data_IF_754792655493
#
_entry.id   IF_754792655493
#
_cell.length_a   1.000
_cell.length_b   1.000
_cell.length_c   1.000
_cell.angle_alpha   90.00
_cell.angle_beta   90.00
_cell.angle_gamma   90.00
#
_symmetry.space_group_name_H-M   'P 1'
#
loop_
_entity.id
_entity.type
_entity.pdbx_description
1 polymer ?
#
# COMPACT_ATOMS: atom_id res chain seq x y z
N UNK A 1 -19.11 9.79 1.05
CA UNK A 1 -18.80 9.27 -1.03
C UNK A 1 -20.29 9.97 -1.01
N UNK A 2 -20.46 10.89 -1.78
CA UNK A 2 -21.55 11.26 -2.83
C UNK A 2 -21.18 10.29 -4.02
N UNK A 3 -21.90 9.51 -4.05
CA UNK A 3 -22.44 8.70 -5.76
C UNK A 3 -21.34 8.70 -6.76
N UNK A 4 -20.32 8.56 -6.81
CA UNK A 4 -19.25 9.20 -7.77
C UNK A 4 -19.10 7.45 -8.10
N UNK A 5 -19.18 7.16 -9.69
CA UNK A 5 -18.67 5.56 -9.79
C UNK A 5 -17.13 5.57 -9.02
N UNK A 6 -16.89 4.04 -8.60
CA UNK A 6 -15.10 3.84 -7.82
C UNK A 6 -14.88 3.42 -8.95
N UNK A 7 -13.31 3.74 -9.03
CA UNK A 7 -12.83 3.12 -9.73
C UNK A 7 -11.65 1.91 -9.19
N UNK A 8 -12.16 1.06 -10.03
CA UNK A 8 -11.03 -0.03 -9.45
C UNK A 8 -9.78 -0.31 -10.49
N UNK A 9 -9.13 -0.01 -9.77
CA UNK A 9 -7.70 -0.18 -10.38
C UNK A 9 -7.40 -2.05 -11.02
N UNK A 10 -6.16 -1.88 -12.00
CA UNK A 10 -6.02 -3.36 -12.89
C UNK A 10 -5.75 -4.35 -12.40
N UNK A 11 -5.56 -5.31 -12.01
CA UNK A 11 -4.52 -6.40 -10.89
C UNK A 11 -3.27 -6.61 -11.74
N UNK A 12 -2.34 -6.79 -10.58
CA UNK A 12 -1.18 -7.31 -11.13
C UNK A 12 -0.82 -8.30 -12.14
N UNK A 13 0.18 -8.40 -13.03
CA UNK A 13 0.88 -9.88 -13.82
C UNK A 13 2.43 -9.19 -13.18
N UNK A 14 2.74 -10.99 -13.69
CA UNK A 14 4.05 -11.36 -13.58
C UNK A 14 4.46 -10.48 -14.54
N UNK A 15 6.36 -9.97 -13.49
CA UNK A 15 6.63 -8.89 -14.49
C UNK A 15 6.34 -7.73 -14.31
N UNK A 16 5.22 -7.21 -13.74
CA UNK A 16 4.88 -5.38 -13.51
C UNK A 16 6.23 -4.89 -11.97
N UNK A 17 6.09 -4.09 -12.35
CA UNK A 17 6.56 -2.95 -11.48
C UNK A 17 5.65 -2.97 -10.30
N UNK A 18 6.31 -2.87 -8.68
CA UNK A 18 5.75 -2.65 -7.80
C UNK A 18 6.19 -1.16 -7.03
N UNK A 19 6.00 -0.30 -7.14
CA UNK A 19 6.40 1.16 -6.58
C UNK A 19 6.35 0.65 -5.41
N UNK A 20 7.47 0.85 -4.71
CA UNK A 20 7.75 1.14 -2.98
C UNK A 20 7.64 2.41 -2.15
N UNK A 21 7.15 3.00 -1.18
CA UNK A 21 7.28 4.37 -0.83
C UNK A 21 7.62 4.25 0.89
N UNK A 22 7.44 5.36 0.87
CA UNK A 22 7.89 5.66 2.87
C UNK A 22 7.20 7.16 3.27
N UNK A 23 5.55 6.83 3.25
CA UNK A 23 5.07 8.18 3.45
C UNK A 23 4.98 8.56 4.60
N UNK A 24 5.22 7.56 5.71
CA UNK A 24 5.33 8.18 6.91
C UNK A 24 6.52 7.74 7.98
N UNK A 25 6.86 6.71 8.75
CA UNK A 25 8.12 6.69 9.28
C UNK A 25 9.00 6.21 8.66
N UNK A 26 10.73 6.84 8.73
CA UNK A 26 11.67 6.45 8.52
C UNK A 26 11.80 4.89 8.17
N UNK A 27 13.02 4.67 7.05
CA UNK A 27 13.79 3.09 6.96
C UNK A 27 14.76 3.46 7.71
N UNK A 28 15.17 2.85 8.86
CA UNK A 28 16.32 2.98 9.50
C UNK A 28 16.91 1.87 10.56
N UNK A 29 17.89 1.54 10.90
CA UNK A 29 18.12 0.20 11.45
C UNK A 29 17.55 -1.29 10.60
N UNK A 30 17.45 -1.69 11.42
CA UNK A 30 17.03 -3.09 10.98
C UNK A 30 15.78 -3.10 9.96
N UNK A 31 15.14 -1.95 10.00
CA UNK A 31 13.92 -2.15 9.05
C UNK A 31 14.69 -1.96 7.56
N UNK A 32 15.75 -1.56 7.36
CA UNK A 32 16.50 -1.69 6.09
C UNK A 32 16.53 -3.20 5.46
N UNK A 33 17.20 -3.92 6.27
CA UNK A 33 17.41 -5.11 5.76
C UNK A 33 15.90 -6.07 5.60
N UNK A 34 14.43 -5.64 6.74
CA UNK A 34 13.48 -5.65 6.65
C UNK A 34 13.06 -5.68 4.88
N UNK A 35 13.01 -4.17 4.35
CA UNK A 35 12.76 -3.89 3.31
C UNK A 35 13.61 -4.80 2.73
N UNK A 36 14.73 -4.88 2.34
CA UNK A 36 15.69 -5.77 0.80
C UNK A 36 15.49 -6.94 1.04
N UNK A 37 15.19 -7.90 2.09
CA UNK A 37 14.55 -9.16 2.30
C UNK A 37 13.23 -8.83 1.56
N UNK A 38 12.20 -8.15 2.17
CA UNK A 38 11.10 -8.24 1.18
C UNK A 38 10.92 -8.10 -0.41
N UNK A 39 11.83 -7.36 -0.71
CA UNK A 39 11.97 -6.95 -1.56
C UNK A 39 12.86 -8.18 -2.67
N UNK A 40 13.72 -8.93 -2.06
CA UNK A 40 13.87 -10.20 -2.71
C UNK A 40 13.09 -11.23 -2.94
N UNK A 41 12.54 -11.25 -1.56
CA UNK A 41 10.79 -12.21 -1.74
C UNK A 41 9.97 -11.95 -3.37
N UNK A 42 10.03 -10.55 -3.13
CA UNK A 42 8.93 -10.46 -4.25
C UNK A 42 9.40 -10.11 -5.91
N UNK A 43 10.83 -10.23 -5.95
CA UNK A 43 11.21 -10.48 -7.17
C UNK A 43 11.64 -11.80 -7.56
N UNK A 44 11.63 -12.67 -6.57
CA UNK A 44 11.79 -14.08 -6.79
C UNK A 44 10.44 -14.38 -7.29
N UNK A 45 9.24 -14.10 -6.41
CA UNK A 45 8.00 -14.03 -7.02
C UNK A 45 7.89 -14.07 -8.69
N UNK A 46 8.83 -13.13 -9.30
CA UNK A 46 8.51 -12.53 -10.79
C UNK A 46 8.03 -11.21 -10.87
N UNK A 47 7.75 -10.68 -9.92
CA UNK A 47 7.85 -8.90 -9.83
C UNK A 47 8.63 -8.37 -10.21
N UNK A 48 9.04 -7.23 -10.26
CA UNK A 48 9.84 -6.38 -10.15
C UNK A 48 9.41 -4.84 -9.08
N UNK A 49 10.79 -4.64 -8.21
CA UNK A 49 10.82 -3.72 -7.43
C UNK A 49 11.50 -2.67 -7.65
N UNK A 50 10.66 -1.57 -7.56
CA UNK A 50 11.10 0.02 -7.50
C UNK A 50 11.19 1.29 -6.27
N UNK A 51 11.95 1.23 -5.91
CA UNK A 51 12.23 2.49 -4.56
C UNK A 51 12.02 3.46 -4.89
N UNK A 52 10.92 4.22 -4.00
CA UNK A 52 10.86 6.13 -4.32
C UNK A 52 12.69 6.86 -3.92
N UNK A 53 12.58 7.68 -4.61
CA UNK A 53 13.69 8.43 -4.34
C UNK A 53 13.84 8.69 -3.19
N UNK A 54 12.84 8.69 -1.79
CA UNK A 54 13.12 9.41 -0.67
C UNK A 54 13.04 8.20 0.38
N UNK A 55 13.16 6.70 -0.36
CA UNK A 55 12.81 6.21 0.48
C UNK A 55 13.43 5.64 2.12
N UNK A 56 14.53 5.91 1.74
CA UNK A 56 15.46 5.99 3.07
C UNK A 56 16.21 7.24 3.30
N UNK A 57 15.37 8.37 3.19
CA UNK A 57 15.48 9.62 3.71
C UNK A 57 14.93 9.17 5.41
N UNK A 58 15.62 10.26 6.04
CA UNK A 58 15.51 10.47 7.86
C UNK A 58 15.62 12.29 8.14
N UNK A 59 14.22 12.42 7.90
CA UNK A 59 14.03 14.31 8.62
C UNK A 59 13.34 14.43 9.66
N UNK A 60 13.81 14.83 10.99
CA UNK A 60 13.34 15.04 12.11
C UNK A 60 12.50 13.77 12.66
N UNK A 61 13.11 12.16 12.74
CA UNK A 61 12.55 11.51 12.55
C UNK A 61 11.20 10.73 11.74
N UNK A 62 11.10 11.93 10.51
CA UNK A 62 9.83 11.44 10.01
C UNK A 62 10.89 11.16 8.58
N UNK A 63 9.97 10.25 7.66
CA UNK A 63 10.81 8.99 6.38
C UNK A 63 11.63 10.55 5.37
N UNK A 64 11.00 11.61 5.82
CA UNK A 64 11.04 13.20 4.67
C UNK A 64 10.11 14.02 5.17
N UNK A 65 10.32 15.14 4.19
CA UNK A 65 9.44 16.35 4.28
C UNK A 65 8.60 16.24 3.79
N UNK A 66 7.25 16.89 3.79
CA UNK A 66 5.74 16.13 3.47
C UNK A 66 5.69 16.52 2.07
N UNK A 67 6.53 17.70 1.43
CA UNK A 67 6.72 17.57 0.00
C UNK A 67 7.50 16.38 -0.77
N UNK A 68 8.49 15.82 -0.18
CA UNK A 68 9.23 15.14 -0.54
C UNK A 68 9.08 13.77 -0.80
N UNK A 69 7.82 13.41 0.89
CA UNK A 69 6.95 12.09 0.56
C UNK A 69 6.07 12.51 -0.44
N UNK A 70 5.06 13.41 -0.42
CA UNK A 70 4.08 13.47 -1.27
C UNK A 70 4.76 13.52 -3.29
N UNK A 71 6.03 13.73 -3.35
CA UNK A 71 6.64 13.61 -4.96
C UNK A 71 6.65 12.34 -4.95
N UNK A 72 7.30 11.61 -3.69
CA UNK A 72 7.55 10.19 -4.05
C UNK A 72 5.74 9.28 -3.85
N UNK A 73 4.96 10.02 -3.68
CA UNK A 73 3.64 9.29 -4.26
C UNK A 73 3.25 9.86 -5.52
N UNK A 74 3.25 10.91 -5.56
CA UNK A 74 3.27 12.03 -7.49
C UNK A 74 3.34 11.12 -8.42
N UNK A 75 4.87 10.79 -8.12
CA UNK A 75 6.17 10.19 -9.23
C UNK A 75 5.80 8.50 -9.40
N UNK A 76 5.06 8.12 -8.62
CA UNK A 76 4.91 6.39 -8.50
C UNK A 76 3.89 6.59 -9.12
N UNK A 77 2.85 7.48 -9.05
CA UNK A 77 1.54 7.12 -9.68
C UNK A 77 1.64 7.70 -11.27
N UNK A 78 2.15 8.48 -11.80
CA UNK A 78 3.02 9.28 -12.76
C UNK A 78 3.64 7.95 -13.67
N UNK A 79 4.13 7.28 -12.64
CA UNK A 79 5.38 6.57 -13.76
C UNK A 79 4.36 5.44 -14.16
N UNK A 80 4.79 5.34 -15.72
CA UNK A 80 3.85 3.88 -16.57
C UNK A 80 4.31 2.50 -16.59
N UNK A 81 5.60 2.41 -16.18
CA UNK A 81 6.06 1.11 -15.28
C UNK A 81 5.41 0.68 -13.95
N UNK A 82 5.37 1.58 -13.30
CA UNK A 82 4.85 1.56 -11.97
C UNK A 82 2.89 0.77 -12.19
N UNK A 83 2.58 -0.22 -11.71
CA UNK A 83 1.27 -0.96 -11.65
C UNK A 83 0.51 -0.69 -10.42
N UNK A 84 1.47 -1.33 -9.23
CA UNK A 84 1.30 -0.93 -7.30
C UNK A 84 2.33 0.04 -6.97
N UNK A 85 1.55 0.40 -5.90
CA UNK A 85 2.43 1.33 -5.15
C UNK A 85 2.34 0.72 -3.76
N UNK A 86 3.41 0.42 -3.13
CA UNK A 86 3.13 -0.50 -2.12
C UNK A 86 3.91 0.12 -0.73
N UNK A 87 3.16 0.78 0.48
CA UNK A 87 3.60 1.23 1.39
C UNK A 87 4.84 0.52 2.12
N UNK A 88 5.45 0.91 2.76
CA UNK A 88 6.86 0.20 3.30
C UNK A 88 6.40 0.32 4.79
N UNK A 89 6.27 1.17 5.35
CA UNK A 89 5.97 1.40 7.01
C UNK A 89 4.68 2.54 7.45
N UNK A 90 4.37 1.75 8.41
CA UNK A 90 3.25 2.63 9.05
C UNK A 90 3.59 3.88 9.68
N UNK A 91 3.13 4.40 10.83
CA UNK A 91 3.87 5.41 11.72
C UNK A 91 2.55 6.74 12.16
N UNK A 92 3.07 7.68 11.91
CA UNK A 92 1.92 8.58 12.47
C UNK A 92 1.93 10.31 12.04
N UNK A 93 2.86 10.47 10.41
CA UNK A 93 2.69 11.47 9.66
C UNK A 93 2.42 11.35 8.49
N UNK A 94 1.58 10.09 7.86
CA UNK A 94 1.50 10.34 6.40
C UNK A 94 0.36 11.49 6.15
N UNK A 95 0.05 11.86 6.85
CA UNK A 95 -1.35 12.93 6.91
C UNK A 95 -0.93 14.28 6.10
N UNK A 96 0.61 14.71 6.50
CA UNK A 96 1.21 15.84 6.30
C UNK A 96 1.31 15.87 4.56
N UNK A 97 1.31 14.71 4.23
CA UNK A 97 0.87 14.86 2.31
C UNK A 97 0.12 15.39 1.69
N UNK A 98 -0.91 15.51 2.47
CA UNK A 98 -2.46 15.77 1.90
C UNK A 98 -2.39 16.64 0.87
N UNK A 99 -1.93 18.09 1.01
CA UNK A 99 -1.54 19.09 0.29
C UNK A 99 -1.32 19.25 -0.98
N UNK A 100 -0.03 18.07 -1.36
CA UNK A 100 1.10 18.47 -1.30
C UNK A 100 0.75 17.28 -2.96
N UNK A 101 -0.38 16.46 -2.44
CA UNK A 101 -0.35 15.05 -3.84
C UNK A 101 -0.95 15.76 -4.75
N UNK A 102 -0.98 15.46 -6.03
CA UNK A 102 -1.90 15.49 -6.94
C UNK A 102 -2.80 14.38 -7.31
N UNK A 103 -4.20 14.27 -6.81
CA UNK A 103 -5.25 14.14 -6.65
C UNK A 103 -5.76 13.82 -8.33
N UNK A 104 -5.00 14.76 -9.34
CA UNK A 104 -5.86 14.56 -10.57
C UNK A 104 -4.93 13.80 -11.37
N UNK A 105 -3.77 13.28 -10.98
CA UNK A 105 -2.71 13.22 -11.83
C UNK A 105 -3.24 11.34 -11.02
N UNK A 106 -3.91 11.23 -9.96
CA UNK A 106 -3.79 9.89 -10.07
C UNK A 106 -5.18 9.13 -10.33
N UNK A 107 -6.44 10.27 -10.58
CA UNK A 107 -7.31 9.79 -11.59
C UNK A 107 -6.89 9.11 -12.74
N UNK A 108 -5.98 10.23 -13.19
CA UNK A 108 -5.58 9.17 -14.20
C UNK A 108 -4.57 8.21 -14.59
N UNK A 109 -4.20 7.36 -13.10
CA UNK A 109 -3.09 7.02 -13.49
C UNK A 109 -3.40 5.82 -12.31
N UNK A 110 -5.10 5.28 -12.26
CA UNK A 110 -5.21 4.72 -11.05
C UNK A 110 -4.61 3.48 -10.91
N UNK A 111 -4.17 2.84 -10.31
CA UNK A 111 -2.84 2.00 -9.63
C UNK A 111 -3.80 1.53 -7.87
N UNK A 112 -3.21 0.37 -7.92
CA UNK A 112 -3.37 -0.34 -6.75
C UNK A 112 -2.33 0.34 -5.54
N UNK A 113 -2.57 1.23 -4.56
CA UNK A 113 -2.01 1.43 -3.34
C UNK A 113 -2.50 0.58 -2.02
N UNK A 114 -1.59 0.09 -1.14
CA UNK A 114 -1.74 -0.56 -0.07
C UNK A 114 -0.81 -0.47 0.75
N UNK A 115 -1.55 -0.66 1.97
CA UNK A 115 -1.30 -0.67 3.43
C UNK A 115 -1.76 -0.28 4.63
N UNK A 116 -1.62 0.08 5.42
CA UNK A 116 -1.87 -0.19 7.10
C UNK A 116 -1.54 0.90 8.47
N UNK A 117 -1.82 0.76 9.05
CA UNK A 117 -2.29 1.83 10.35
C UNK A 117 -1.82 2.91 9.82
N UNK A 118 -0.93 4.11 10.32
CA UNK A 118 -1.30 4.81 9.70
C UNK A 118 -1.21 5.87 7.97
N UNK A 119 -1.13 4.58 7.73
CA UNK A 119 -1.48 4.29 6.03
C UNK A 119 -2.74 4.86 5.66
N UNK A 120 -4.00 4.78 6.74
CA UNK A 120 -5.03 4.26 6.57
C UNK A 120 -5.53 5.87 6.53
N UNK A 121 -4.72 6.84 6.83
CA UNK A 121 -5.45 8.14 6.69
C UNK A 121 -5.06 8.48 5.03
N UNK A 122 -3.88 8.14 4.59
CA UNK A 122 -3.86 8.49 3.28
C UNK A 122 -4.72 7.59 2.13
N UNK A 123 -4.36 6.57 2.48
CA UNK A 123 -5.19 5.58 1.67
C UNK A 123 -6.78 6.09 1.56
N UNK A 124 -7.39 6.43 2.46
CA UNK A 124 -9.10 7.17 3.01
C UNK A 124 -8.62 8.54 1.85
N UNK A 125 -8.19 8.97 2.30
CA UNK A 125 -7.88 10.91 1.66
C UNK A 125 -7.93 10.27 0.20
N UNK A 126 -6.68 9.65 -0.67
CA UNK A 126 -6.95 9.00 -1.74
C UNK A 126 -8.24 8.56 -2.24
N UNK A 127 -8.65 7.45 -1.67
CA UNK A 127 -10.11 7.07 -1.82
C UNK A 127 -11.38 8.58 -2.20
N UNK A 128 -11.62 9.50 -1.09
CA UNK A 128 -12.23 10.28 -0.91
C UNK A 128 -11.95 11.60 -2.37
N UNK A 129 -11.12 11.88 -2.59
CA UNK A 129 -10.25 12.97 -3.64
C UNK A 129 -10.72 11.90 -5.15
N UNK A 130 -10.51 11.05 -5.02
CA UNK A 130 -10.13 10.38 -6.28
C UNK A 130 -11.55 9.31 -7.07
N UNK A 131 -11.89 8.81 -5.67
CA UNK A 131 -12.66 7.65 -6.53
C UNK A 131 -12.10 6.43 -6.29
N UNK A 132 -10.96 6.33 -6.35
CA UNK A 132 -9.92 5.27 -6.34
C UNK A 132 -10.35 4.15 -5.48
N UNK A 133 -10.21 3.06 -5.74
CA UNK A 133 -10.29 2.12 -4.48
C UNK A 133 -9.31 1.80 -4.07
N UNK A 134 -8.94 2.05 -2.73
CA UNK A 134 -7.79 1.66 -2.18
C UNK A 134 -7.67 0.17 -0.77
N UNK A 135 -5.94 -0.13 -1.12
CA UNK A 135 -6.63 -1.34 0.11
C UNK A 135 -5.50 -1.43 1.27
N UNK A 136 -6.65 -1.75 2.41
CA UNK A 136 -6.15 -1.39 3.63
C UNK A 136 -5.01 -2.85 4.05
N UNK A 137 -4.33 -3.81 3.71
CA UNK A 137 -3.75 -4.52 3.70
C UNK A 137 -1.99 -4.18 4.43
N UNK A 138 -1.13 -5.23 4.43
CA UNK A 138 0.28 -5.30 5.12
C UNK A 138 0.91 -4.43 4.23
N UNK A 139 1.91 -4.21 5.24
CA UNK A 139 3.21 -3.01 4.83
C UNK A 139 3.88 -3.62 3.65
N UNK A 140 5.14 -3.27 2.78
CA UNK A 140 6.06 -4.18 2.04
C UNK A 140 6.59 -5.09 3.62
N UNK A 141 7.63 -4.19 4.13
CA UNK A 141 8.33 -4.55 4.81
C UNK A 141 8.04 -6.26 5.46
N UNK A 142 6.74 -6.03 6.01
CA UNK A 142 6.38 -7.22 6.54
C UNK A 142 6.00 -8.35 5.90
N UNK A 143 6.47 -8.78 5.15
CA UNK A 143 6.74 -9.55 3.72
C UNK A 143 7.55 -10.22 4.18
N UNK A 144 8.84 -9.61 4.39
CA UNK A 144 9.98 -10.38 5.10
C UNK A 144 9.50 -10.77 6.55
N UNK A 145 8.71 -10.65 7.59
CA UNK A 145 8.50 -10.83 8.79
C UNK A 145 7.53 -12.03 8.76
N UNK A 146 6.89 -12.08 7.86
CA UNK A 146 5.35 -12.94 8.54
C UNK A 146 5.62 -14.51 8.28
N UNK A 147 6.46 -15.13 9.20
CA UNK A 147 6.86 -16.34 9.22
C UNK A 147 5.57 -17.22 8.88
N UNK A 148 4.09 -17.11 8.77
CA UNK A 148 3.44 -17.80 7.92
C UNK A 148 2.83 -17.25 6.74
N UNK A 149 3.61 -16.76 6.03
CA UNK A 149 3.55 -16.12 4.62
C UNK A 149 1.97 -15.66 3.99
N UNK A 150 1.26 -15.56 5.31
CA UNK A 150 -0.58 -15.61 5.04
C UNK A 150 -0.87 -14.51 4.82
N UNK A 151 0.36 -13.59 5.05
CA UNK A 151 0.01 -11.84 3.98
C UNK A 151 0.25 -12.21 3.08
N UNK A 152 1.22 -12.45 2.55
CA UNK A 152 1.76 -12.60 1.14
C UNK A 152 1.15 -13.46 0.44
N UNK A 153 0.62 -14.31 0.44
CA UNK A 153 -0.46 -15.03 0.13
C UNK A 153 -2.20 -14.50 0.07
N UNK A 154 -2.27 -13.48 0.41
CA UNK A 154 -3.75 -12.97 1.07
C UNK A 154 -3.32 -11.35 -0.13
N UNK A 155 -2.49 -10.85 -0.48
CA UNK A 155 -1.79 -10.12 -1.20
C UNK A 155 -2.37 -10.64 -2.62
N UNK A 156 -1.06 -11.50 -3.29
CA UNK A 156 -1.48 -12.35 -4.42
C UNK A 156 -2.89 -12.50 -4.35
N UNK A 157 -3.54 -13.04 -3.76
CA UNK A 157 -4.63 -13.89 -4.16
C UNK A 157 -5.87 -12.42 -4.70
N UNK A 158 -5.36 -11.49 -3.93
CA UNK A 158 -6.03 -10.10 -4.09
C UNK A 158 -5.75 -9.33 -5.60
N UNK A 159 -4.71 -9.12 -5.51
CA UNK A 159 -4.25 -8.20 -6.39
C UNK A 159 -3.67 -8.81 -7.91
N UNK A 160 -2.86 -10.09 -7.67
CA UNK A 160 -3.57 -10.88 -8.98
C UNK A 160 -4.09 -11.95 -9.76
N UNK A 161 -5.10 -12.58 -8.95
CA UNK A 161 -5.79 -13.27 -8.96
C UNK A 161 -7.45 -12.39 -9.40
N UNK A 162 -7.40 -11.06 -8.51
CA UNK A 162 -8.49 -10.76 -8.20
C UNK A 162 -9.54 -11.44 -7.49
N UNK A 163 -9.66 -12.69 -6.56
CA UNK A 163 -10.28 -12.70 -5.98
C UNK A 163 -10.68 -11.90 -4.58
N UNK A 164 -12.22 -11.77 -4.49
CA UNK A 164 -12.39 -11.04 -3.36
C UNK A 164 -12.73 -11.86 -1.76
N UNK A 165 -12.55 -13.02 -2.40
CA UNK A 165 -12.61 -14.35 -0.67
C UNK A 165 -11.53 -14.25 0.16
N UNK A 166 -12.43 -13.63 1.30
CA UNK A 166 -11.02 -13.85 2.10
C UNK A 166 -10.78 -15.42 2.96
N UNK A 167 -9.53 -15.48 3.04
CA UNK A 167 -8.38 -16.90 3.27
C UNK A 167 -8.92 -17.42 4.63
N UNK A 168 -9.39 -18.52 4.77
CA UNK A 168 -9.71 -18.56 6.26
C UNK A 168 -8.07 -18.88 6.73
N UNK A 169 -7.90 -17.81 8.19
CA UNK A 169 -6.49 -18.04 8.62
C UNK A 169 -6.39 -19.12 9.71
N UNK A 170 -5.62 -20.04 9.78
CA UNK A 170 -5.49 -21.46 10.31
C UNK A 170 -5.40 -21.33 11.82
N UNK A 171 -5.97 -19.51 12.94
CA UNK A 171 -6.72 -19.73 13.97
C UNK A 171 -7.83 -20.21 14.39
N UNK A 172 -7.48 -20.31 15.57
CA UNK A 172 -9.00 -20.71 16.20
C UNK A 172 -9.85 -19.10 16.12
N UNK A 173 -10.98 -18.71 15.76
CA UNK A 173 -11.75 -17.41 15.96
C UNK A 173 -13.20 -17.94 16.79
N UNK A 174 -13.11 -17.15 17.71
CA UNK A 174 -13.96 -17.22 19.10
C UNK A 174 -15.11 -16.34 18.03
N UNK A 175 -16.50 -16.90 17.59
CA UNK A 175 -17.43 -16.25 17.37
C UNK A 175 -18.42 -15.44 18.96
N UNK A 176 -18.09 -14.15 19.22
CA UNK A 176 -18.93 -13.41 20.36
C UNK A 176 -19.93 -12.89 20.08
N UNK A 177 -20.72 -12.86 18.81
CA UNK A 177 -21.64 -12.35 18.30
C UNK A 177 -22.06 -12.60 16.80
N UNK A 178 -22.87 -13.93 16.03
CA UNK A 178 -23.20 -14.16 15.50
C UNK A 178 -23.90 -12.68 14.41
N UNK A 179 -23.56 -12.71 13.50
CA UNK A 179 -24.61 -11.69 12.40
C UNK A 179 -24.42 -11.19 10.95
N UNK A 180 -24.98 -10.87 10.27
CA UNK A 180 -24.49 -10.25 9.06
C UNK A 180 -24.69 -8.84 8.66
N UNK A 181 -23.67 -8.71 8.01
CA UNK A 181 -23.64 -6.38 8.13
C UNK A 181 -23.24 -6.33 6.68
N UNK A 182 -23.87 -5.77 5.97
CA UNK A 182 -23.70 -4.96 4.80
C UNK A 182 -23.38 -3.45 4.91
N UNK A 183 -22.32 -2.64 3.72
CA UNK A 183 -21.66 -1.72 3.86
C UNK A 183 -20.83 -1.74 3.16
N UNK A 184 -20.18 -0.30 3.11
CA UNK A 184 -18.97 0.03 2.32
C UNK A 184 -18.25 0.11 3.39
N UNK A 185 -16.96 -0.46 3.22
CA UNK A 185 -15.49 -0.70 4.09
C UNK A 185 -14.72 0.85 3.77
N UNK A 186 -14.62 1.09 5.19
CA UNK A 186 -13.80 2.19 4.91
C UNK A 186 -13.11 1.71 6.17
N UNK A 187 -11.07 2.05 5.99
CA UNK A 187 -10.10 1.32 6.57
C UNK A 187 -9.66 2.30 7.60
#
# INVERSE_FOLDING_TARGET
IKGGNMIIPKSLKIWDTIGVIAPSSPIVGDNIEELDQAKEIIEKLGFKVKYSKNIFSNTNNYSATATEKADDINEMFADKEVKMIWCAKGGNNSNSTFEYIDYDNIKKNPKIICGFSDITSLTNMITEKTGLVTFSGTNFKTVATDETDYSLKEVLKRFVDGSLELGEKEDEYQTIQAGIAEGQLIG
#
